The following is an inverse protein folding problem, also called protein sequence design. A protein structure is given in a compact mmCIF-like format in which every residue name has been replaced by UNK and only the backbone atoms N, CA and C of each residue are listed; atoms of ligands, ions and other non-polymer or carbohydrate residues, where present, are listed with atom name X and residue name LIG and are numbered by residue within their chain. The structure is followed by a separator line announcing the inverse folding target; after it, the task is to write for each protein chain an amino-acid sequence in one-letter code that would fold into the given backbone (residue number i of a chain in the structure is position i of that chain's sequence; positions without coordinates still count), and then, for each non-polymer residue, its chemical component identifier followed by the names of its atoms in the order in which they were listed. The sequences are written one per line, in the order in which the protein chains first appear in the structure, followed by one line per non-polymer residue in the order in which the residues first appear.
data_IF_737329345076
#
_entry.id   IF_737329345076
#
_cell.length_a   1.000
_cell.length_b   1.000
_cell.length_c   1.000
_cell.angle_alpha   90.00
_cell.angle_beta   90.00
_cell.angle_gamma   90.00
#
_symmetry.space_group_name_H-M   'P 1'
#
loop_
_entity.id
_entity.type
_entity.pdbx_description
1 polymer ?
#
# COMPACT_ATOMS: atom_id res chain seq x y z
N UNK A 1 -28.00 -7.71 14.33
CA UNK A 1 -27.27 -8.48 14.71
C UNK A 1 -26.79 -9.22 13.43
N UNK A 2 -25.63 -9.01 12.83
CA UNK A 2 -25.00 -9.46 11.56
C UNK A 2 -23.82 -10.13 11.83
N UNK A 3 -23.74 -11.42 12.81
CA UNK A 3 -22.49 -12.16 12.76
C UNK A 3 -22.34 -13.10 12.03
N UNK A 4 -23.07 -13.47 11.46
CA UNK A 4 -22.80 -14.55 9.95
C UNK A 4 -21.99 -14.49 8.68
N UNK A 5 -21.17 -13.80 8.45
CA UNK A 5 -20.68 -13.74 7.11
C UNK A 5 -19.10 -13.21 7.68
N UNK A 6 -18.23 -13.84 8.82
CA UNK A 6 -16.93 -14.42 9.17
C UNK A 6 -16.09 -15.59 8.79
N UNK A 7 -16.37 -15.42 7.34
CA UNK A 7 -15.51 -16.39 7.00
C UNK A 7 -13.91 -15.90 6.92
N UNK A 8 -13.51 -16.72 7.44
CA UNK A 8 -11.77 -16.69 7.73
C UNK A 8 -10.44 -15.86 6.87
N UNK A 9 -10.92 -15.43 6.22
CA UNK A 9 -10.99 -14.14 4.98
C UNK A 9 -10.49 -13.10 4.97
N UNK A 10 -11.28 -12.32 5.98
CA UNK A 10 -11.20 -10.81 5.82
C UNK A 10 -10.20 -10.29 6.69
N UNK A 11 -9.15 -9.74 6.08
CA UNK A 11 -8.03 -9.14 6.80
C UNK A 11 -8.54 -7.64 7.66
N UNK A 12 -9.21 -6.78 6.45
CA UNK A 12 -9.80 -5.38 7.20
C UNK A 12 -10.99 -5.19 7.07
N UNK A 13 -12.49 -4.85 7.73
CA UNK A 13 -13.13 -4.40 7.59
C UNK A 13 -13.70 -3.09 8.36
N UNK A 14 -14.16 -2.07 7.11
CA UNK A 14 -14.70 -0.62 7.27
C UNK A 14 -16.27 -0.49 6.82
N UNK A 15 -17.04 0.05 7.57
CA UNK A 15 -18.39 0.60 7.50
C UNK A 15 -18.58 2.03 6.33
N UNK A 16 -18.76 2.23 5.67
CA UNK A 16 -18.81 3.50 5.39
C UNK A 16 -20.63 4.08 5.32
N UNK A 17 -20.73 5.20 6.06
CA UNK A 17 -21.30 6.09 6.36
C UNK A 17 -21.17 7.45 6.33
N UNK A 18 -22.00 8.14 5.29
CA UNK A 18 -21.97 9.57 5.17
C UNK A 18 -23.16 10.59 4.44
N UNK A 19 -23.39 11.66 5.10
CA UNK A 19 -24.66 11.93 5.26
C UNK A 19 -24.47 13.44 4.35
N UNK A 20 -23.07 13.98 4.06
CA UNK A 20 -23.25 15.26 3.41
C UNK A 20 -21.48 14.81 2.98
N UNK A 21 -20.94 15.51 1.62
CA UNK A 21 -22.08 16.32 0.88
C UNK A 21 -22.84 15.39 -0.24
N UNK A 22 -23.22 14.18 0.30
CA UNK A 22 -23.42 13.15 -0.63
C UNK A 22 -24.34 12.05 0.12
N UNK A 23 -25.52 11.55 0.44
CA UNK A 23 -25.66 10.37 0.81
C UNK A 23 -24.55 9.15 0.65
N UNK A 24 -23.78 8.12 1.11
CA UNK A 24 -23.05 7.20 0.88
C UNK A 24 -23.09 6.33 2.18
N UNK A 25 -23.88 4.88 1.88
CA UNK A 25 -23.70 4.04 2.85
C UNK A 25 -22.87 2.89 2.40
N UNK A 26 -22.35 1.89 3.01
CA UNK A 26 -21.71 0.73 2.58
C UNK A 26 -20.31 -0.15 3.57
N UNK A 27 -20.28 -1.69 2.75
CA UNK A 27 -19.23 -1.93 3.55
C UNK A 27 -18.43 -2.18 2.59
N UNK A 28 -16.89 -1.92 3.11
CA UNK A 28 -15.68 -2.71 2.67
C UNK A 28 -14.58 -3.24 3.31
N UNK A 29 -14.30 -4.14 2.31
CA UNK A 29 -13.25 -4.96 3.21
C UNK A 29 -11.90 -5.79 2.23
N UNK A 30 -10.94 -5.56 3.34
CA UNK A 30 -9.58 -6.22 2.23
C UNK A 30 -9.93 -7.58 2.25
N UNK A 31 -9.77 -8.44 1.25
CA UNK A 31 -10.10 -9.60 1.10
C UNK A 31 -8.52 -10.30 1.60
N UNK A 32 -8.41 -11.30 1.65
CA UNK A 32 -7.06 -11.95 1.98
C UNK A 32 -6.16 -12.28 0.67
N UNK A 33 -5.39 -11.85 0.11
CA UNK A 33 -4.74 -11.59 -1.04
C UNK A 33 -3.67 -13.24 -0.85
N UNK A 34 -4.23 -14.18 -2.07
CA UNK A 34 -3.11 -15.02 -1.74
C UNK A 34 -2.12 -14.75 -3.28
N UNK A 35 -0.76 -15.26 -2.71
CA UNK A 35 0.68 -15.08 -3.37
C UNK A 35 0.69 -15.07 -4.55
N UNK A 36 -0.70 -15.31 -5.33
CA UNK A 36 -0.86 -15.43 -6.94
C UNK A 36 -1.70 -14.73 -7.37
N UNK A 37 -1.27 -13.32 -7.73
CA UNK A 37 -2.92 -12.39 -8.22
C UNK A 37 -3.46 -12.93 -9.07
N UNK A 38 -4.62 -13.71 -9.11
CA UNK A 38 -5.36 -14.12 -9.39
C UNK A 38 -6.25 -13.17 -9.02
N UNK A 39 -6.26 -11.65 -10.33
CA UNK A 39 -7.28 -10.44 -10.03
C UNK A 39 -8.25 -11.21 -10.00
N UNK A 40 -9.06 -11.32 -8.90
CA UNK A 40 -10.77 -11.99 -8.94
C UNK A 40 -11.37 -10.21 -9.39
N UNK A 41 -11.54 -10.27 -10.24
CA UNK A 41 -12.24 -9.20 -10.76
C UNK A 41 -13.72 -8.90 -10.24
N UNK A 42 -13.71 -7.76 -9.84
CA UNK A 42 -14.84 -6.89 -9.52
C UNK A 42 -15.91 -7.59 -8.39
N UNK A 43 -15.34 -7.01 -7.09
CA UNK A 43 -16.26 -7.26 -5.86
C UNK A 43 -17.08 -6.39 -5.32
N UNK A 44 -16.22 -4.97 -5.71
CA UNK A 44 -17.66 -3.92 -5.21
C UNK A 44 -18.50 -4.01 -6.07
N UNK A 45 -19.89 -3.94 -5.35
CA UNK A 45 -21.10 -3.84 -6.30
C UNK A 45 -21.51 -2.52 -6.03
N UNK A 46 -21.86 -1.77 -6.59
CA UNK A 46 -22.80 -0.36 -6.93
C UNK A 46 -24.17 -0.56 -6.95
N UNK A 47 -25.10 0.17 -5.93
CA UNK A 47 -26.02 0.15 -5.65
C UNK A 47 -26.74 1.86 -5.76
N UNK A 48 -28.12 1.85 -6.06
CA UNK A 48 -29.15 3.38 -6.08
C UNK A 48 -30.02 3.15 -5.56
N UNK A 49 -30.07 3.65 -4.06
CA UNK A 49 -31.60 3.30 -3.49
C UNK A 49 -32.08 2.06 -3.03
N UNK A 50 -31.18 0.68 -2.94
CA UNK A 50 -30.62 -0.26 -2.70
C UNK A 50 -31.35 -1.50 -4.11
N UNK A 51 -31.04 -0.33 -5.05
CA UNK A 51 -31.23 -1.25 -6.96
C UNK A 51 -30.12 -1.03 -7.47
N UNK A 52 -29.49 -2.35 -7.69
CA UNK A 52 -28.36 -2.51 -8.18
C UNK A 52 -27.97 -1.82 -9.38
N UNK A 53 -26.82 -1.29 -10.17
CA UNK A 53 -26.13 -0.51 -10.92
C UNK A 53 -25.23 -1.31 -11.39
N UNK A 54 -24.35 -1.62 -10.96
CA UNK A 54 -23.27 -2.21 -11.62
C UNK A 54 -22.17 -3.14 -10.64
N UNK A 55 -21.73 -4.36 -10.96
CA UNK A 55 -20.61 -4.76 -10.26
C UNK A 55 -19.17 -4.06 -10.83
N UNK A 56 -19.02 -3.75 -11.97
CA UNK A 56 -17.87 -3.54 -13.19
C UNK A 56 -17.74 -2.13 -12.36
N UNK A 57 -16.67 -1.71 -11.86
CA UNK A 57 -15.99 -0.45 -11.32
C UNK A 57 -15.10 0.33 -12.27
N UNK A 58 -14.41 -0.90 -12.78
CA UNK A 58 -12.99 -0.05 -13.58
C UNK A 58 -13.12 1.22 -14.43
N UNK A 59 -12.38 2.00 -13.75
CA UNK A 59 -12.55 3.35 -14.70
C UNK A 59 -13.57 4.15 -13.26
N UNK A 60 -13.97 3.63 -12.40
CA UNK A 60 -14.85 4.83 -11.92
C UNK A 60 -14.43 5.00 -10.54
N UNK A 61 -14.04 3.82 -9.95
CA UNK A 61 -13.29 4.03 -8.46
C UNK A 61 -11.37 3.59 -9.16
N UNK A 62 -10.74 4.63 -8.38
CA UNK A 62 -9.33 4.52 -8.97
C UNK A 62 -8.83 3.00 -8.50
N UNK A 63 -7.70 2.36 -9.48
CA UNK A 63 -7.69 1.11 -9.47
C UNK A 63 -7.35 0.32 -8.38
N UNK A 64 -6.48 0.87 -8.06
CA UNK A 64 -6.28 -0.24 -6.28
C UNK A 64 -7.19 -0.33 -5.53
N UNK A 65 -8.70 0.60 -5.35
CA UNK A 65 -9.74 0.00 -4.73
C UNK A 65 -10.44 -1.17 -5.62
N UNK A 66 -9.98 -1.09 -6.74
CA UNK A 66 -10.81 -2.68 -7.42
C UNK A 66 -10.37 -3.74 -6.44
N UNK A 67 -9.45 -3.86 -6.01
CA UNK A 67 -9.03 -4.98 -4.98
C UNK A 67 -9.91 -4.86 -3.78
N UNK A 68 -10.51 -3.78 -3.55
CA UNK A 68 -11.21 -3.98 -2.28
C UNK A 68 -12.96 -5.15 -2.67
N UNK A 69 -13.16 -5.52 -1.72
CA UNK A 69 -14.54 -6.05 -1.51
C UNK A 69 -15.49 -5.55 -0.95
N UNK A 70 -16.89 -5.37 -1.68
CA UNK A 70 -18.01 -5.01 -0.95
C UNK A 70 -18.88 -4.18 -1.25
N UNK A 71 -20.45 -3.47 -0.84
CA UNK A 71 -21.09 -3.22 -1.53
C UNK A 71 -21.38 -1.41 -1.11
N UNK A 72 -21.59 -0.79 -1.87
CA UNK A 72 -21.75 0.55 -1.72
C UNK A 72 -23.19 1.41 -2.37
N UNK A 73 -23.93 2.04 -1.43
CA UNK A 73 -25.26 2.24 -1.66
C UNK A 73 -25.27 3.73 -1.74
N UNK A 74 -25.75 4.69 -2.73
CA UNK A 74 -25.47 5.91 -2.94
C UNK A 74 -26.78 6.59 -3.51
N UNK A 75 -28.11 7.33 -3.76
CA UNK A 75 -28.83 8.21 -4.27
C UNK A 75 -28.11 8.58 -5.32
N UNK A 76 -26.76 9.27 -5.30
CA UNK A 76 -26.08 10.26 -5.91
C UNK A 76 -25.66 9.24 -7.44
N UNK A 77 -25.70 8.29 -7.41
CA UNK A 77 -24.99 7.40 -8.30
C UNK A 77 -26.49 7.26 -9.32
N UNK A 78 -26.29 7.49 -10.67
CA UNK A 78 -27.29 7.36 -11.85
C UNK A 78 -27.38 6.03 -12.19
N UNK A 79 -28.61 5.41 -12.10
CA UNK A 79 -29.52 4.72 -12.58
C UNK A 79 -29.54 4.61 -14.03
N UNK A 80 -29.09 3.44 -14.62
CA UNK A 80 -29.84 3.02 -15.83
C UNK A 80 -28.93 4.08 -17.06
N UNK A 81 -27.50 4.28 -17.13
CA UNK A 81 -26.41 5.06 -17.33
C UNK A 81 -25.65 4.09 -17.61
N UNK A 82 -24.84 4.18 -18.69
CA UNK A 82 -23.84 3.38 -19.55
C UNK A 82 -22.35 3.64 -18.41
N UNK A 83 -21.41 2.61 -18.37
CA UNK A 83 -20.15 2.38 -17.94
C UNK A 83 -19.64 4.17 -18.38
N UNK A 84 -19.12 4.34 -19.32
CA UNK A 84 -18.74 5.88 -19.94
C UNK A 84 -19.30 7.06 -19.72
N UNK A 85 -20.84 6.80 -19.41
CA UNK A 85 -21.20 8.11 -18.59
C UNK A 85 -20.87 8.31 -16.64
N UNK A 86 -20.74 7.23 -16.61
CA UNK A 86 -20.37 6.52 -14.38
C UNK A 86 -19.57 7.57 -14.58
N UNK A 87 -18.42 6.94 -15.70
CA UNK A 87 -16.83 7.60 -15.25
C UNK A 87 -16.81 8.83 -15.80
N UNK A 88 -17.60 9.41 -16.33
CA UNK A 88 -17.68 11.28 -16.59
C UNK A 88 -18.13 11.67 -15.56
N UNK A 89 -19.36 11.26 -15.34
CA UNK A 89 -20.10 11.79 -13.93
C UNK A 89 -19.61 12.79 -12.51
N UNK A 90 -19.75 13.59 -11.73
CA UNK A 90 -18.94 14.33 -11.32
C UNK A 90 -19.63 13.91 -9.85
N UNK A 91 -20.56 13.07 -9.11
CA UNK A 91 -20.79 12.96 -8.32
C UNK A 91 -20.36 11.62 -8.13
N UNK A 92 -20.45 10.70 -8.88
CA UNK A 92 -18.91 9.50 -9.31
C UNK A 92 -18.03 9.88 -8.64
N UNK A 93 -17.17 10.44 -9.15
CA UNK A 93 -15.92 10.94 -9.32
C UNK A 93 -15.50 11.67 -7.63
N UNK A 94 -17.16 12.68 -7.23
CA UNK A 94 -17.03 12.89 -5.97
C UNK A 94 -16.68 11.40 -4.79
N UNK A 95 -17.78 10.79 -5.13
CA UNK A 95 -17.79 9.50 -4.01
C UNK A 95 -16.62 8.67 -4.09
N UNK A 96 -16.03 8.80 -5.45
CA UNK A 96 -14.80 7.80 -5.27
C UNK A 96 -13.22 8.21 -4.37
N UNK A 97 -13.68 9.46 -4.89
CA UNK A 97 -12.06 10.95 -3.78
C UNK A 97 -12.56 10.59 -2.65
N UNK A 98 -13.81 10.70 -2.04
CA UNK A 98 -14.23 9.83 -0.49
C UNK A 98 -13.56 9.19 0.06
N UNK A 99 -14.27 7.72 -0.81
CA UNK A 99 -13.69 6.35 -0.51
C UNK A 99 -12.66 6.54 -0.55
N UNK A 100 -11.59 6.87 -1.11
CA UNK A 100 -10.54 6.65 -1.61
C UNK A 100 -9.58 7.57 0.18
N UNK A 101 -10.44 8.42 0.27
CA UNK A 101 -9.99 9.35 1.70
C UNK A 101 -10.62 8.45 2.75
N UNK A 102 -11.61 7.70 2.89
CA UNK A 102 -11.91 7.08 3.73
C UNK A 102 -11.33 5.79 4.11
N UNK A 103 -10.69 5.43 3.17
CA UNK A 103 -10.09 3.82 2.87
C UNK A 103 -8.34 4.68 3.70
N UNK A 104 -7.79 5.40 3.37
CA UNK A 104 -6.57 5.76 3.42
C UNK A 104 -6.71 6.74 4.77
N UNK A 105 -7.49 6.90 5.75
CA UNK A 105 -7.55 7.51 6.56
C UNK A 105 -8.12 5.98 7.78
N UNK A 106 -8.49 4.90 7.07
CA UNK A 106 -9.03 3.88 8.52
C UNK A 106 -7.46 3.54 8.72
N UNK A 107 -7.09 3.35 7.10
CA UNK A 107 -5.31 2.59 7.23
C UNK A 107 -4.76 3.17 8.19
N UNK A 108 -4.75 4.66 8.19
CA UNK A 108 -3.78 5.62 9.10
C UNK A 108 -4.16 5.18 10.73
N UNK A 109 -5.69 5.06 10.92
CA UNK A 109 -6.10 4.80 12.10
C UNK A 109 -5.88 3.13 12.70
N UNK A 110 -5.45 2.52 11.87
CA UNK A 110 -4.99 0.82 12.47
C UNK A 110 -3.95 1.08 12.73
N UNK A 111 -2.83 1.34 11.83
CA UNK A 111 -1.46 1.96 12.15
C UNK A 111 -1.18 2.59 13.05
N UNK A 112 -1.97 3.35 13.61
CA UNK A 112 -1.78 4.83 14.70
C UNK A 112 -2.43 4.02 16.14
N UNK A 113 -3.17 3.35 16.08
CA UNK A 113 -4.17 3.02 17.24
C UNK A 113 -3.34 1.33 17.81
N UNK A 114 -3.30 0.27 16.84
CA UNK A 114 -3.14 -1.06 17.36
C UNK A 114 -2.03 -1.04 16.24
N UNK A 115 -0.64 -0.57 16.23
CA UNK A 115 0.45 -1.09 15.55
C UNK A 115 0.51 -2.64 15.56
N UNK A 116 0.51 -3.40 16.26
CA UNK A 116 0.77 -4.39 16.58
C UNK A 116 0.10 -5.84 15.42
N UNK A 117 -1.27 -5.44 15.94
CA UNK A 117 -2.02 -5.96 14.82
C UNK A 117 -2.28 -5.71 13.44
N UNK A 118 -1.78 -4.16 13.21
CA UNK A 118 -1.44 -3.92 11.60
C UNK A 118 -0.50 -4.93 11.16
N UNK A 119 1.04 -4.53 12.29
CA UNK A 119 1.76 -5.14 11.25
C UNK A 119 1.47 -6.74 11.06
N UNK A 120 0.90 -7.27 11.65
CA UNK A 120 0.30 -9.04 11.69
C UNK A 120 -0.56 -9.25 10.61
N UNK A 121 -1.21 -8.19 10.35
CA UNK A 121 -2.02 -8.04 8.82
C UNK A 121 -0.86 -7.49 7.41
N UNK A 122 0.04 -6.72 7.61
CA UNK A 122 1.07 -6.07 7.00
C UNK A 122 1.01 -7.02 4.93
N UNK A 123 1.33 -8.21 5.23
CA UNK A 123 1.79 -9.31 4.11
C UNK A 123 0.18 -9.46 3.62
N UNK A 124 -1.07 -8.89 4.23
CA UNK A 124 -1.85 -9.75 3.32
C UNK A 124 -2.64 -7.98 2.63
N UNK A 125 -1.97 -6.89 2.97
CA UNK A 125 -2.41 -5.74 2.98
C UNK A 125 -1.26 -4.74 2.24
N UNK A 126 0.03 -5.42 2.19
CA UNK A 126 0.93 -4.32 1.46
C UNK A 126 1.28 -4.26 0.39
N UNK A 127 0.14 -5.40 -0.75
CA UNK A 127 0.30 -4.91 -2.37
C UNK A 127 -0.78 -3.65 -2.91
N UNK A 128 -1.56 -4.14 -1.93
CA UNK A 128 -3.09 -3.03 -2.14
C UNK A 128 -2.12 -1.36 -1.90
N UNK A 129 -1.66 -1.25 -0.54
CA UNK A 129 -1.07 0.13 -0.06
C UNK A 129 -0.16 0.30 -1.27
N UNK A 130 0.91 -0.48 -1.79
CA UNK A 130 1.89 -0.10 -2.77
C UNK A 130 1.10 0.05 -4.07
N UNK A 131 0.29 -0.82 -4.19
CA UNK A 131 -0.50 0.26 -5.77
C UNK A 131 -1.11 0.94 -6.05
N UNK A 132 -1.91 1.35 -4.23
CA UNK A 132 -2.50 3.01 -4.22
C UNK A 132 -1.26 4.08 -4.10
N UNK A 133 -0.45 3.73 -3.83
CA UNK A 133 0.75 5.11 -3.76
C UNK A 133 1.65 5.19 -5.04
N UNK A 134 1.73 4.02 -6.10
CA UNK A 134 2.12 4.19 -7.02
C UNK A 134 0.79 4.55 -8.00
N UNK A 135 -0.41 4.69 -8.07
CA UNK A 135 -1.50 5.10 -8.70
C UNK A 135 -2.14 5.94 -8.39
N UNK A 136 -2.23 6.70 -7.37
CA UNK A 136 -3.34 7.79 -6.63
C UNK A 136 -2.30 8.90 -5.97
N UNK A 137 -2.02 9.90 -6.38
CA UNK A 137 -1.02 11.04 -5.57
C UNK A 137 -1.82 11.40 -4.02
N UNK A 138 -2.91 11.38 -4.17
CA UNK A 138 -3.86 11.80 -2.74
C UNK A 138 -3.28 10.69 -1.90
N UNK A 139 -3.72 9.71 -2.15
CA UNK A 139 -3.35 8.21 -1.64
C UNK A 139 -1.97 8.29 -1.05
N UNK A 140 -1.08 8.58 -1.74
CA UNK A 140 0.36 8.19 -1.50
C UNK A 140 0.64 9.11 -0.60
N UNK A 141 0.18 10.81 -0.57
CA UNK A 141 0.73 11.56 0.35
C UNK A 141 -0.14 10.85 2.01
N UNK A 142 -0.95 10.10 1.84
CA UNK A 142 -1.17 9.63 3.57
C UNK A 142 -0.96 8.45 3.59
N UNK A 143 -0.61 7.71 2.77
CA UNK A 143 -0.10 6.54 2.91
C UNK A 143 1.41 6.40 3.40
N UNK A 144 2.29 7.21 2.71
CA UNK A 144 3.53 7.51 3.50
C UNK A 144 3.74 7.53 5.26
N UNK A 145 2.61 7.96 5.48
CA UNK A 145 2.35 7.79 6.84
C UNK A 145 2.57 7.10 7.97
N UNK A 146 1.86 5.94 7.07
CA UNK A 146 1.67 4.69 7.85
C UNK A 146 2.04 3.63 6.99
N UNK A 147 2.91 3.43 5.91
CA UNK A 147 3.39 2.43 5.23
C UNK A 147 4.66 2.07 5.70
N UNK A 148 3.97 0.67 6.06
CA UNK A 148 5.65 0.24 6.75
C UNK A 148 6.48 -1.09 6.00
N UNK A 149 7.95 -1.12 6.13
CA UNK A 149 8.88 -1.28 5.73
C UNK A 149 9.17 -2.52 6.43
N UNK A 150 9.81 -3.80 6.09
CA UNK A 150 9.83 -5.01 6.87
C UNK A 150 11.00 -5.29 6.62
N UNK A 151 12.41 -5.19 7.40
CA UNK A 151 13.80 -6.05 7.29
C UNK A 151 13.60 -6.91 7.35
N UNK A 152 14.80 -7.94 6.95
CA UNK A 152 15.07 -9.04 7.01
C UNK A 152 15.42 -9.79 8.65
N UNK A 153 15.37 -9.29 9.74
CA UNK A 153 15.23 -9.33 10.98
C UNK A 153 13.71 -9.58 11.16
N UNK A 154 12.23 -9.14 10.11
CA UNK A 154 11.21 -9.14 11.29
C UNK A 154 10.72 -8.35 11.54
N UNK A 155 11.45 -6.87 11.78
CA UNK A 155 11.00 -5.69 12.09
C UNK A 155 10.47 -4.98 11.52
N UNK A 156 9.44 -3.98 11.62
CA UNK A 156 8.88 -3.08 11.13
C UNK A 156 8.99 -1.79 11.14
N UNK A 157 8.93 -0.79 10.62
CA UNK A 157 9.23 0.31 10.30
C UNK A 157 8.59 1.67 9.62
N UNK A 158 8.19 2.46 9.94
CA UNK A 158 8.00 3.86 9.13
C UNK A 158 9.27 4.08 8.24
N UNK A 159 8.87 5.08 7.12
CA UNK A 159 10.45 5.25 6.26
C UNK A 159 10.80 6.43 7.05
N UNK A 160 10.54 7.59 7.99
CA UNK A 160 11.64 7.97 8.74
C UNK A 160 12.20 7.09 9.88
N UNK A 161 11.45 6.67 10.43
CA UNK A 161 12.25 5.57 12.06
C UNK A 161 13.08 4.69 11.07
N UNK A 162 13.30 4.05 9.83
CA UNK A 162 14.18 3.14 9.21
C UNK A 162 15.20 4.23 9.07
N UNK A 163 14.58 5.94 8.24
CA UNK A 163 15.85 6.07 7.69
C UNK A 163 16.99 6.79 9.06
N UNK A 164 16.72 7.31 10.19
CA UNK A 164 17.11 7.38 11.00
C UNK A 164 17.97 6.16 12.06
N UNK A 165 17.35 4.96 11.42
CA UNK A 165 17.72 3.99 12.12
C UNK A 165 19.52 3.59 11.59
N UNK A 166 19.10 3.74 10.02
CA UNK A 166 20.46 3.18 8.74
C UNK A 166 21.49 4.63 8.95
N UNK A 167 20.73 5.74 8.98
CA UNK A 167 21.79 7.20 8.34
C UNK A 167 23.19 7.11 8.88
N UNK A 168 23.43 6.59 9.59
CA UNK A 168 24.80 6.40 10.28
C UNK A 168 25.86 5.82 9.54
N UNK A 169 25.23 4.60 9.22
CA UNK A 169 25.80 2.96 8.89
C UNK A 169 25.99 3.09 7.45
N UNK A 170 25.12 3.71 6.50
CA UNK A 170 24.47 2.83 5.47
C UNK A 170 24.57 4.72 4.61
N UNK A 171 25.53 5.59 4.90
CA UNK A 171 25.63 6.51 4.18
C UNK A 171 26.54 6.68 3.28
N UNK A 172 26.82 7.03 1.93
CA UNK A 172 27.11 6.92 0.83
C UNK A 172 28.29 8.09 0.72
N UNK A 173 29.28 7.90 0.14
CA UNK A 173 30.49 9.48 0.03
C UNK A 173 29.72 10.38 -0.71
N UNK A 174 28.57 10.33 -1.40
CA UNK A 174 27.64 11.04 -1.74
C UNK A 174 26.47 12.13 -0.60
N UNK A 175 27.07 11.42 0.23
CA UNK A 175 26.04 12.46 1.51
C UNK A 175 24.54 11.30 1.47
N UNK A 176 24.56 10.08 0.55
CA UNK A 176 23.23 9.64 0.65
C UNK A 176 22.80 8.82 1.68
N UNK A 177 21.70 8.56 2.22
CA UNK A 177 21.35 6.99 2.55
C UNK A 177 21.20 6.33 1.88
N UNK A 178 21.96 5.06 1.65
CA UNK A 178 21.19 3.58 0.74
C UNK A 178 20.69 3.20 1.40
N UNK A 179 19.30 2.81 1.24
CA UNK A 179 18.81 1.27 1.49
C UNK A 179 18.97 -0.26 0.79
N UNK A 180 19.63 -0.65 1.48
CA UNK A 180 19.18 -1.61 1.01
C UNK A 180 18.15 -3.06 0.98
N UNK A 181 17.93 -3.43 -0.34
CA UNK A 181 16.62 -3.81 -0.24
C UNK A 181 17.04 -5.57 -0.92
N UNK A 182 16.31 -6.31 -0.78
CA UNK A 182 15.86 -8.03 -1.21
C UNK A 182 14.40 -8.11 -1.71
N UNK A 183 14.31 -9.10 -2.80
CA UNK A 183 13.01 -9.15 -2.81
C UNK A 183 12.77 -10.78 -3.01
N UNK A 184 14.19 -11.39 -2.28
CA UNK A 184 14.33 -13.12 -2.09
C UNK A 184 15.15 -13.37 -0.48
N UNK A 185 14.86 -12.91 0.50
CA UNK A 185 16.16 -13.21 1.42
C UNK A 185 16.55 -14.53 1.53
N UNK A 186 15.96 -15.40 0.24
CA UNK A 186 16.49 -16.82 0.98
C UNK A 186 17.72 -17.07 -0.03
N UNK A 187 16.96 -16.58 -1.41
CA UNK A 187 17.91 -16.53 -2.55
C UNK A 187 19.32 -16.06 -2.16
N UNK A 188 19.48 -14.60 -1.43
CA UNK A 188 20.52 -13.60 -1.43
C UNK A 188 21.09 -13.60 0.16
N UNK A 189 20.85 -15.02 0.79
CA UNK A 189 21.14 -15.23 2.45
C UNK A 189 22.59 -14.55 2.35
N UNK A 190 23.66 -14.75 1.37
CA UNK A 190 24.73 -14.73 1.92
C UNK A 190 26.01 -13.35 1.62
N UNK A 191 24.55 -12.57 0.36
CA UNK A 191 24.97 -10.78 0.35
C UNK A 191 24.32 -10.42 2.06
N UNK A 192 23.24 -10.73 2.17
CA UNK A 192 22.62 -10.19 3.39
C UNK A 192 23.18 -10.16 4.43
N UNK A 193 23.91 -11.82 4.99
CA UNK A 193 24.98 -11.65 5.74
C UNK A 193 26.15 -10.65 5.77
N UNK A 194 26.79 -10.48 4.47
CA UNK A 194 28.06 -9.90 4.56
C UNK A 194 27.38 -8.23 4.73
N UNK A 195 26.23 -7.78 4.10
CA UNK A 195 25.86 -6.71 4.51
C UNK A 195 25.54 -6.62 6.18
N UNK A 196 25.08 -7.56 7.30
CA UNK A 196 24.96 -7.64 8.40
C UNK A 196 26.13 -7.34 9.51
N UNK A 197 27.34 -8.15 8.47
CA UNK A 197 28.86 -7.96 9.29
C UNK A 197 29.64 -6.83 9.17
N UNK A 198 28.76 -5.86 8.46
CA UNK A 198 29.39 -4.42 8.08
C UNK A 198 28.16 -3.41 9.30
N UNK A 199 26.99 -3.83 9.76
CA UNK A 199 25.96 -3.46 10.40
C UNK A 199 25.26 -2.52 10.06
N UNK A 200 25.06 -3.35 8.66
CA UNK A 200 24.12 -2.54 7.80
C UNK A 200 22.62 -3.39 7.69
N UNK A 201 21.51 -2.74 7.90
CA UNK A 201 20.16 -3.39 7.42
C UNK A 201 19.81 -3.59 6.31
N UNK A 202 18.77 -4.51 5.83
CA UNK A 202 18.37 -4.55 4.58
C UNK A 202 16.99 -4.79 4.60
N UNK A 203 16.03 -3.96 3.90
CA UNK A 203 14.60 -4.26 3.84
C UNK A 203 14.48 -5.55 2.51
N UNK A 204 13.08 -6.17 3.20
CA UNK A 204 12.34 -7.05 2.49
C UNK A 204 11.08 -6.52 1.55
N UNK A 205 11.73 -6.17 -0.07
CA UNK A 205 10.73 -5.72 -0.47
C UNK A 205 10.52 -6.88 -2.00
N UNK A 206 9.55 -7.27 -1.73
CA UNK A 206 8.94 -8.94 -2.15
C UNK A 206 7.97 -9.36 -2.99
N UNK A 207 7.02 -7.66 -3.30
CA UNK A 207 6.09 -7.38 -4.46
C UNK A 207 6.47 -7.56 -5.62
N UNK A 208 5.65 -7.81 -6.61
CA UNK A 208 6.16 -7.45 -7.48
C UNK A 208 5.89 -5.73 -8.27
N UNK A 209 5.66 -5.12 -7.31
CA UNK A 209 5.87 -3.52 -7.37
C UNK A 209 6.66 -2.69 -7.07
N UNK A 210 7.93 -3.74 -5.82
CA UNK A 210 9.51 -3.10 -5.26
C UNK A 210 10.15 -2.18 -6.34
N UNK A 211 10.21 -2.49 -7.05
CA UNK A 211 11.24 -1.54 -8.05
C UNK A 211 10.55 -0.58 -8.58
N UNK A 212 9.45 -0.38 -8.71
CA UNK A 212 8.42 0.72 -9.04
C UNK A 212 7.98 1.38 -7.88
N UNK A 213 8.15 1.03 -6.63
CA UNK A 213 7.76 1.38 -5.38
C UNK A 213 9.03 2.54 -5.10
N UNK A 214 10.65 1.12 -5.11
CA UNK A 214 11.82 2.05 -4.55
C UNK A 214 11.95 3.30 -5.97
N UNK A 215 11.55 3.54 -7.09
CA UNK A 215 11.85 4.54 -8.11
C UNK A 215 10.84 5.59 -7.57
N UNK A 216 9.68 5.14 -6.73
CA UNK A 216 8.79 6.20 -6.45
C UNK A 216 9.50 7.15 -5.47
N UNK A 217 10.03 6.14 -4.47
CA UNK A 217 10.24 7.04 -3.23
C UNK A 217 11.82 7.52 -3.26
N UNK A 218 12.85 7.08 -3.94
CA UNK A 218 13.94 7.85 -4.49
C UNK A 218 13.56 8.80 -5.16
N UNK A 219 12.26 9.37 -5.88
CA UNK A 219 11.86 10.62 -6.26
C UNK A 219 11.34 11.25 -5.11
N UNK A 220 10.41 11.05 -4.17
CA UNK A 220 10.32 11.65 -3.22
C UNK A 220 10.46 11.79 -2.06
N UNK A 221 12.08 11.19 -1.40
CA UNK A 221 13.00 11.60 -0.84
C UNK A 221 13.63 12.02 -1.09
N UNK A 222 14.38 12.81 -0.29
CA UNK A 222 15.68 13.73 -0.19
C UNK A 222 16.64 12.83 0.44
N UNK A 223 18.08 12.59 -0.61
CA UNK A 223 19.32 12.26 -0.40
C UNK A 223 19.16 10.93 0.25
N UNK A 224 18.26 10.29 -0.31
CA UNK A 224 18.43 8.73 -0.46
C UNK A 224 18.00 8.18 -1.51
N UNK A 225 19.26 7.02 -1.77
CA UNK A 225 18.61 5.72 -2.70
C UNK A 225 18.67 4.00 -2.44
N UNK A 226 17.62 3.56 -3.35
CA UNK A 226 18.00 2.36 -2.69
C UNK A 226 18.69 1.42 -3.75
N UNK A 227 19.29 0.40 -3.30
CA UNK A 227 20.05 -0.69 -4.07
C UNK A 227 19.63 -2.23 -3.79
N UNK A 228 19.37 -2.60 -4.63
CA UNK A 228 19.17 -3.84 -4.54
C UNK A 228 20.59 -4.93 -4.29
N UNK A 229 20.18 -5.84 -3.30
CA UNK A 229 21.57 -6.17 -2.19
C UNK A 229 22.23 -7.25 -3.39
N UNK A 230 21.51 -7.97 -4.34
CA UNK A 230 22.68 -8.61 -5.27
C UNK A 230 22.83 -8.32 -6.42
N UNK A 231 22.52 -6.36 -6.69
CA UNK A 231 22.85 -5.92 -7.79
C UNK A 231 24.50 -5.73 -8.07
N UNK A 232 25.40 -5.53 -6.66
CA UNK A 232 26.68 -5.66 -6.77
C UNK A 232 27.60 -5.97 -5.47
N UNK A 233 28.94 -5.49 -5.48
CA UNK A 233 28.94 -5.97 -4.07
C UNK A 233 29.39 -5.05 -3.18
N UNK A 234 28.92 -5.04 -1.81
CA UNK A 234 28.38 -4.89 -0.46
C UNK A 234 29.53 -2.93 -0.60
N UNK A 235 30.48 -3.13 -0.57
CA UNK A 235 31.67 -1.94 -0.77
C UNK A 235 31.16 -0.89 -2.44
N UNK A 236 30.91 -1.75 -3.24
CA UNK A 236 30.66 -0.24 -4.30
C UNK A 236 28.67 -0.12 -3.82
N UNK A 237 28.03 -0.65 -3.25
CA UNK A 237 26.61 -0.32 -2.62
C UNK A 237 26.42 0.96 -2.28
N UNK A 238 27.43 0.76 -1.11
CA UNK A 238 27.86 1.68 -0.01
C UNK A 238 29.44 2.14 -0.06
N UNK A 239 29.20 2.86 -0.73
CA UNK A 239 30.93 3.22 -1.21
C UNK A 239 31.13 5.07 -0.40
N UNK A 240 31.98 4.23 0.42
CA UNK A 240 32.42 5.18 1.60
C UNK A 240 34.15 6.07 0.89
N UNK A 241 34.16 7.20 1.39
CA UNK A 241 35.34 7.30 1.32
C UNK A 241 36.64 6.54 2.08
N UNK A 242 37.43 6.03 1.18
CA UNK A 242 39.18 5.64 1.39
C UNK A 242 39.89 6.34 2.82
N UNK A 243 39.70 6.08 4.07
CA UNK A 243 40.35 6.70 5.29
C UNK A 243 41.73 6.25 4.75
N UNK A 244 42.26 7.65 4.20
CA UNK A 244 43.81 7.79 4.20
C UNK A 244 45.03 7.69 5.42
#
# INVERSE_FOLDING_TARGET
MIECLVGSEMCIRDSLNVDYPFNLTGVLYFPKLSHNMEVQKNKIQLYCNQVFVTDQVEGIVPDFLTLLHGVIDSPDIPLNVSRSYLQSDQNVKKISSHITKKVADKLKQLATKDREEFEKKWDDIKVFIEFGLLSDDKFAEKAKKFMLYKNVKEEFFLIDEYLEKIKVAQENKDKKTVILYTHDPEAHHAAIAKAQDRGYDVLVMDTSLSSHLANKLEQDLTDVTFARIDSDTIDKLIAKDEEI
#
